data_IF_399629026038
#
_entry.id   IF_399629026038
#
_cell.length_a   1.000
_cell.length_b   1.000
_cell.length_c   1.000
_cell.angle_alpha   90.00
_cell.angle_beta   90.00
_cell.angle_gamma   90.00
#
_symmetry.space_group_name_H-M   'P 1'
#
loop_
_entity.id
_entity.type
_entity.pdbx_description
1 polymer ?
#
# COMPACT_ATOMS: atom_id res chain seq x y z
N UNK A 1 -13.79 13.35 -42.14
CA UNK A 1 -12.52 12.34 -42.15
C UNK A 1 -12.49 12.62 -40.78
N UNK A 2 -13.42 13.24 -39.55
CA UNK A 2 -12.89 12.39 -37.94
C UNK A 2 -13.20 11.23 -37.25
N UNK A 3 -13.78 10.15 -38.20
CA UNK A 3 -14.18 8.93 -37.12
C UNK A 3 -12.94 7.78 -37.08
N UNK A 4 -12.03 8.51 -37.68
CA UNK A 4 -10.69 7.18 -37.46
C UNK A 4 -9.95 7.46 -36.87
N UNK A 5 -9.86 8.91 -36.13
CA UNK A 5 -8.94 9.20 -34.74
C UNK A 5 -9.98 8.56 -33.35
N UNK A 6 -10.95 8.47 -33.30
CA UNK A 6 -11.43 8.17 -32.15
C UNK A 6 -11.23 6.64 -31.96
N UNK A 7 -11.38 6.18 -33.03
CA UNK A 7 -11.21 4.62 -32.76
C UNK A 7 -9.79 4.06 -32.83
N UNK A 8 -8.47 4.57 -32.37
CA UNK A 8 -7.35 3.99 -32.07
C UNK A 8 -7.22 4.40 -30.75
N UNK A 9 -7.82 5.38 -30.07
CA UNK A 9 -7.58 5.82 -29.05
C UNK A 9 -7.67 4.54 -28.42
N UNK A 10 -8.94 4.05 -28.27
CA UNK A 10 -9.35 2.89 -27.11
C UNK A 10 -8.92 1.96 -27.34
N UNK A 11 -8.48 1.10 -28.16
CA UNK A 11 -7.35 -0.02 -29.19
C UNK A 11 -6.19 -0.11 -28.60
N UNK A 12 -5.61 1.03 -27.96
CA UNK A 12 -4.88 1.29 -27.32
C UNK A 12 -4.35 0.98 -25.79
N UNK A 13 -5.57 1.41 -25.25
CA UNK A 13 -5.57 1.18 -24.21
C UNK A 13 -6.17 -0.16 -23.07
N UNK A 14 -6.77 -1.35 -24.40
CA UNK A 14 -7.23 -2.19 -24.38
C UNK A 14 -6.06 -3.32 -24.45
N UNK A 15 -5.46 -3.53 -25.09
CA UNK A 15 -3.82 -3.65 -25.46
C UNK A 15 -2.79 -3.72 -24.00
N UNK A 16 -3.04 -3.05 -23.43
CA UNK A 16 -2.19 -2.45 -22.55
C UNK A 16 -2.71 -3.23 -20.75
N UNK A 17 -4.03 -3.84 -20.73
CA UNK A 17 -4.50 -4.48 -19.46
C UNK A 17 -3.94 -5.35 -18.91
N UNK A 18 -3.69 -6.78 -19.93
CA UNK A 18 -2.78 -7.81 -19.65
C UNK A 18 -1.79 -7.71 -18.72
N UNK A 19 -0.56 -6.36 -18.81
CA UNK A 19 0.56 -5.95 -18.75
C UNK A 19 0.07 -5.68 -17.12
N UNK A 20 -0.77 -4.03 -17.23
CA UNK A 20 -1.14 -4.15 -15.98
C UNK A 20 -1.67 -5.04 -15.01
N UNK A 21 -2.62 -5.89 -15.46
CA UNK A 21 -2.83 -7.33 -14.18
C UNK A 21 -1.67 -8.11 -13.93
N UNK A 22 -1.42 -8.41 -14.86
CA UNK A 22 0.79 -9.04 -14.48
C UNK A 22 1.37 -8.18 -13.59
N UNK A 23 1.47 -7.01 -13.84
CA UNK A 23 2.32 -6.32 -12.57
C UNK A 23 1.54 -5.96 -11.35
N UNK A 24 0.32 -5.69 -11.18
CA UNK A 24 -0.25 -5.28 -10.21
C UNK A 24 -0.41 -6.24 -9.57
N UNK A 25 -0.64 -7.80 -9.45
CA UNK A 25 -0.35 -9.07 -8.88
C UNK A 25 1.25 -9.98 -9.15
N UNK A 26 2.20 -8.94 -9.37
CA UNK A 26 3.39 -9.36 -9.30
C UNK A 26 3.67 -11.01 -9.79
N UNK A 27 3.10 -11.17 -10.87
CA UNK A 27 3.00 -12.74 -11.41
C UNK A 27 4.60 -13.55 -11.46
N UNK A 28 4.53 -14.39 -11.06
CA UNK A 28 5.66 -15.29 -11.61
C UNK A 28 5.98 -16.04 -13.03
N UNK A 29 6.74 -16.53 -13.36
CA UNK A 29 6.72 -17.24 -15.09
C UNK A 29 5.70 -17.98 -14.38
N UNK A 30 5.60 -18.90 -13.75
CA UNK A 30 4.44 -20.05 -14.15
C UNK A 30 2.97 -19.46 -13.88
N UNK A 31 2.55 -18.07 -12.97
CA UNK A 31 1.49 -18.01 -12.97
C UNK A 31 1.31 -17.12 -14.55
N UNK A 32 2.26 -16.02 -15.12
CA UNK A 32 2.27 -15.64 -16.18
C UNK A 32 1.84 -16.34 -17.67
N UNK A 33 1.99 -17.88 -17.36
CA UNK A 33 2.61 -18.46 -18.35
C UNK A 33 0.60 -19.05 -18.73
N UNK A 34 0.19 -19.12 -17.53
CA UNK A 34 -1.03 -20.15 -17.29
C UNK A 34 -2.08 -18.88 -17.42
N UNK A 35 -1.71 -17.67 -16.92
CA UNK A 35 -2.57 -16.19 -17.25
C UNK A 35 -3.09 -16.01 -19.01
N UNK A 36 -1.73 -15.94 -19.67
CA UNK A 36 -1.51 -15.80 -21.02
C UNK A 36 -2.15 -16.87 -21.48
N UNK A 37 -2.37 -18.13 -21.18
CA UNK A 37 -3.03 -19.29 -21.61
C UNK A 37 -4.27 -19.00 -21.62
N UNK A 38 -4.49 -18.71 -20.42
CA UNK A 38 -6.45 -18.16 -20.40
C UNK A 38 -6.62 -16.60 -21.38
N UNK A 39 -5.92 -16.03 -21.55
CA UNK A 39 -6.09 -15.05 -21.86
C UNK A 39 -6.37 -15.26 -23.47
N UNK A 40 -5.60 -16.18 -24.49
CA UNK A 40 -5.66 -16.13 -25.59
C UNK A 40 -6.65 -17.32 -26.07
N UNK A 41 -7.47 -18.31 -24.98
CA UNK A 41 -8.75 -18.85 -25.40
C UNK A 41 -10.19 -18.22 -24.95
N UNK A 42 -9.47 -16.78 -24.39
CA UNK A 42 -11.18 -16.02 -24.20
C UNK A 42 -11.22 -15.31 -25.45
N UNK A 43 -12.75 -15.51 -25.75
CA UNK A 43 -13.66 -14.30 -26.84
C UNK A 43 -13.14 -13.33 -26.96
N UNK A 44 -13.04 -12.64 -27.64
CA UNK A 44 -12.38 -11.17 -27.75
C UNK A 44 -11.07 -10.90 -26.96
N UNK A 45 -10.06 -11.88 -26.63
CA UNK A 45 -8.74 -12.29 -25.78
C UNK A 45 -7.68 -11.90 -27.05
N UNK A 46 -6.61 -12.09 -26.76
CA UNK A 46 -5.23 -11.56 -27.26
C UNK A 46 -4.79 -12.22 -27.77
N UNK A 47 -4.37 -12.38 -29.29
CA UNK A 47 -3.65 -13.83 -29.78
C UNK A 47 -2.03 -14.30 -29.50
N UNK A 48 -2.49 -15.11 -29.75
CA UNK A 48 -0.95 -16.16 -29.60
C UNK A 48 0.60 -15.25 -29.56
N UNK A 49 0.49 -14.59 -30.72
CA UNK A 49 1.62 -13.48 -31.13
C UNK A 49 1.74 -12.68 -30.04
N UNK A 50 0.79 -12.25 -29.97
CA UNK A 50 0.28 -10.79 -28.52
C UNK A 50 0.90 -11.07 -27.52
N UNK A 51 0.17 -12.91 -26.81
CA UNK A 51 1.07 -13.64 -25.82
C UNK A 51 2.16 -13.43 -25.43
N UNK A 52 2.98 -14.10 -26.58
CA UNK A 52 4.65 -13.99 -26.60
C UNK A 52 4.99 -12.74 -26.72
N UNK A 53 4.58 -11.76 -27.49
CA UNK A 53 5.46 -10.84 -26.72
C UNK A 53 5.47 -10.23 -25.59
N UNK A 54 3.96 -10.13 -24.73
CA UNK A 54 3.78 -9.77 -23.84
C UNK A 54 4.53 -10.74 -22.47
N UNK A 55 5.06 -12.04 -22.85
CA UNK A 55 5.87 -12.91 -22.06
C UNK A 55 6.85 -12.30 -21.96
N UNK A 56 7.31 -11.82 -23.20
CA UNK A 56 9.20 -11.74 -23.05
C UNK A 56 9.37 -10.14 -22.70
N UNK A 57 8.45 -9.54 -22.78
CA UNK A 57 8.71 -8.23 -22.21
C UNK A 57 8.35 -8.44 -20.59
N UNK A 58 7.53 -9.09 -20.31
CA UNK A 58 7.38 -9.32 -18.74
C UNK A 58 8.92 -10.09 -18.26
N UNK A 59 9.49 -11.07 -18.97
CA UNK A 59 10.72 -12.16 -18.59
C UNK A 59 11.56 -11.17 -18.33
N UNK A 60 11.42 -9.86 -19.54
CA UNK A 60 12.95 -9.01 -19.48
C UNK A 60 12.87 -7.49 -18.44
N UNK A 61 11.58 -7.15 -17.98
CA UNK A 61 11.51 -6.16 -17.42
C UNK A 61 10.97 -6.35 -15.98
N UNK A 62 10.38 -7.06 -15.44
CA UNK A 62 9.51 -7.27 -14.36
C UNK A 62 10.62 -6.68 -13.05
N UNK A 63 11.96 -7.01 -12.79
CA UNK A 63 12.75 -6.61 -11.68
C UNK A 63 12.40 -5.01 -12.01
N UNK A 64 12.82 -4.66 -13.59
CA UNK A 64 12.79 -2.73 -13.52
C UNK A 64 11.39 -2.31 -13.20
N UNK A 65 10.17 -2.91 -13.34
CA UNK A 65 9.15 -2.65 -13.77
C UNK A 65 8.99 -2.67 -11.45
N UNK A 66 9.36 -3.74 -10.96
CA UNK A 66 8.62 -4.19 -9.99
C UNK A 66 9.61 -2.75 -8.90
N UNK A 67 10.64 -2.70 -9.39
CA UNK A 67 11.47 -1.61 -8.60
C UNK A 67 11.10 -0.49 -8.76
N UNK A 68 10.25 0.48 -9.89
CA UNK A 68 9.87 1.48 -10.06
C UNK A 68 8.31 1.38 -9.56
N UNK A 69 7.47 0.40 -9.68
CA UNK A 69 6.68 0.08 -8.93
C UNK A 69 6.50 0.38 -7.44
N UNK A 70 8.00 0.31 -6.71
CA UNK A 70 7.76 -0.03 -5.26
C UNK A 70 8.42 1.45 -5.10
N UNK A 71 9.26 2.25 -5.92
CA UNK A 71 9.61 3.88 -5.71
C UNK A 71 8.68 4.42 -5.94
N UNK A 72 7.53 4.33 -6.63
CA UNK A 72 5.99 4.91 -6.64
C UNK A 72 5.10 5.01 -5.51
N UNK A 73 5.40 3.96 -4.59
CA UNK A 73 4.89 3.48 -3.65
C UNK A 73 5.44 3.38 -2.77
N UNK A 74 6.55 4.13 -2.29
CA UNK A 74 6.71 4.49 -1.20
C UNK A 74 5.95 5.86 -0.75
N UNK A 75 5.81 6.12 0.41
CA UNK A 75 4.69 7.24 1.29
C UNK A 75 5.96 7.92 1.41
N UNK A 76 6.07 9.23 0.75
CA UNK A 76 7.29 10.09 0.82
C UNK A 76 7.12 10.56 2.74
N UNK A 77 6.00 10.06 3.37
CA UNK A 77 5.44 10.48 4.72
C UNK A 77 6.22 9.69 5.90
N UNK A 78 6.84 10.09 6.63
CA UNK A 78 7.76 9.38 7.46
C UNK A 78 7.03 9.54 9.11
N UNK A 79 6.85 8.81 9.56
CA UNK A 79 6.62 9.09 11.31
C UNK A 79 8.34 9.56 11.63
N UNK A 80 8.79 11.01 11.98
CA UNK A 80 9.98 11.41 12.48
C UNK A 80 9.92 11.12 14.11
N UNK A 81 8.91 11.63 14.89
CA UNK A 81 9.20 11.05 15.97
C UNK A 81 7.69 11.15 17.25
N UNK A 82 8.28 10.31 18.46
CA UNK A 82 6.84 10.20 19.02
C UNK A 82 7.27 10.73 20.19
N UNK A 83 7.07 11.81 20.90
CA UNK A 83 6.52 12.16 22.77
C UNK A 83 5.32 11.92 23.19
N UNK A 84 5.64 11.48 24.40
CA UNK A 84 3.77 11.15 24.73
C UNK A 84 5.04 11.22 26.48
N UNK A 85 3.60 11.74 27.35
CA UNK A 85 3.46 11.78 28.92
C UNK A 85 2.06 11.27 29.47
N UNK A 86 2.19 11.31 30.99
CA UNK A 86 1.04 10.50 31.04
C UNK A 86 0.54 11.86 32.43
N UNK A 87 -0.43 12.00 32.41
CA UNK A 87 -1.26 13.14 33.00
C UNK A 87 -2.31 12.58 33.62
N UNK A 88 -3.06 13.05 34.92
CA UNK A 88 -3.50 13.11 35.65
C UNK A 88 -5.01 13.92 35.57
N UNK A 89 -5.66 13.79 34.96
CA UNK A 89 -6.75 14.58 34.82
C UNK A 89 -7.98 14.64 36.19
N UNK A 90 -8.00 15.65 36.78
CA UNK A 90 -8.85 16.09 38.09
C UNK A 90 -10.12 16.27 37.48
N UNK A 91 -11.37 15.69 38.06
CA UNK A 91 -13.05 15.82 38.47
C UNK A 91 -12.79 16.62 39.23
N UNK A 92 -13.33 18.01 39.27
CA UNK A 92 -13.93 18.33 40.62
C UNK A 92 -15.89 18.99 40.37
N UNK A 93 -16.53 19.05 40.72
CA UNK A 93 -16.99 20.02 42.08
C UNK A 93 -17.27 19.15 43.72
N UNK A 94 -17.65 18.27 43.42
CA UNK A 94 -18.31 17.51 44.91
C UNK A 94 -18.07 16.03 44.52
N UNK A 95 -17.76 15.18 45.86
CA UNK A 95 -17.50 13.86 45.55
C UNK A 95 -16.37 13.49 45.31
N UNK A 96 -15.40 12.68 46.23
CA UNK A 96 -13.86 12.36 45.97
C UNK A 96 -13.23 12.66 44.92
N UNK A 97 -12.06 13.34 44.50
CA UNK A 97 -10.67 13.28 43.63
C UNK A 97 -10.51 12.25 42.69
N UNK A 98 -10.97 11.76 41.99
CA UNK A 98 -11.08 10.29 40.88
C UNK A 98 -10.28 11.56 40.00
N UNK A 99 -8.60 11.02 40.11
CA UNK A 99 -7.66 11.45 39.38
C UNK A 99 -7.78 10.15 38.42
N UNK A 100 -8.03 10.52 37.31
CA UNK A 100 -8.22 9.41 36.08
C UNK A 100 -6.89 9.63 34.93
N UNK A 101 -6.18 8.88 34.96
CA UNK A 101 -4.98 9.00 34.27
C UNK A 101 -4.88 8.95 32.91
N UNK A 102 -4.35 9.77 32.00
CA UNK A 102 -4.42 9.84 30.64
C UNK A 102 -2.96 9.86 30.15
N UNK A 103 -2.82 9.00 28.72
CA UNK A 103 -1.91 9.64 28.10
C UNK A 103 -2.06 10.71 27.04
N UNK A 104 -0.93 11.95 26.68
CA UNK A 104 -0.31 12.68 25.68
C UNK A 104 0.04 12.17 24.68
N UNK A 105 0.21 12.08 23.57
CA UNK A 105 1.24 11.56 22.76
C UNK A 105 0.65 12.38 21.14
N UNK A 106 2.06 12.95 21.01
CA UNK A 106 2.24 13.61 20.19
C UNK A 106 3.09 12.92 19.04
N UNK A 107 3.22 13.28 17.99
CA UNK A 107 3.38 12.49 16.71
C UNK A 107 3.93 13.43 15.99
N UNK A 108 4.86 14.00 15.59
CA UNK A 108 5.76 14.37 14.05
C UNK A 108 5.71 13.56 13.03
N UNK A 109 4.93 13.86 11.66
CA UNK A 109 4.63 13.50 10.55
C UNK A 109 5.71 14.82 9.61
N UNK A 110 6.78 13.91 8.63
CA UNK A 110 7.09 14.36 8.40
C UNK A 110 6.98 14.08 6.85
N UNK A 111 7.20 15.23 5.64
CA UNK A 111 7.71 14.54 4.73
C UNK A 111 8.85 15.15 3.82
N UNK A 112 10.06 14.37 2.89
CA UNK A 112 11.02 15.11 2.48
C UNK A 112 10.89 16.25 1.59
N UNK A 113 11.71 17.10 2.13
CA UNK A 113 11.50 18.12 1.72
C UNK A 113 10.67 19.80 2.49
N UNK A 114 9.86 18.87 3.23
CA UNK A 114 8.76 19.59 3.45
C UNK A 114 8.59 20.00 5.22
N UNK A 115 8.31 20.98 5.72
CA UNK A 115 7.81 20.91 7.12
C UNK A 115 7.26 19.89 7.82
N UNK A 116 7.49 19.92 9.01
CA UNK A 116 6.53 18.41 9.86
C UNK A 116 5.26 19.51 10.34
N UNK A 117 4.21 18.19 9.92
CA UNK A 117 3.09 18.41 10.67
C UNK A 117 3.12 17.24 12.32
N UNK A 118 1.98 18.26 13.13
CA UNK A 118 1.93 17.35 14.52
C UNK A 118 0.69 17.19 14.71
N UNK A 119 0.93 15.68 15.36
CA UNK A 119 -0.67 14.70 15.45
C UNK A 119 -0.32 14.70 16.96
N UNK A 120 -1.47 15.58 17.93
CA UNK A 120 -1.66 15.37 19.33
C UNK A 120 -2.89 14.33 19.81
N UNK A 121 -2.72 13.44 20.27
CA UNK A 121 -3.66 12.56 20.40
C UNK A 121 -3.77 12.56 21.83
N UNK A 122 -5.08 12.21 22.44
CA UNK A 122 -5.20 11.45 23.95
C UNK A 122 -6.02 10.18 24.18
N UNK A 123 -5.59 9.24 24.94
CA UNK A 123 -5.58 7.89 25.24
C UNK A 123 -5.82 7.80 26.51
N UNK A 124 -7.02 6.97 26.79
CA UNK A 124 -7.45 6.26 28.26
C UNK A 124 -6.31 4.87 27.96
N UNK A 125 -5.89 4.22 29.06
CA UNK A 125 -5.50 3.11 29.48
C UNK A 125 -5.83 2.14 28.50
N UNK A 126 -7.18 1.43 28.31
CA UNK A 126 -7.94 0.85 27.44
C UNK A 126 -7.88 0.98 25.87
N UNK A 127 -7.91 2.66 25.53
CA UNK A 127 -6.80 2.21 24.23
C UNK A 127 -5.36 2.33 23.84
N UNK A 128 -4.38 2.87 24.62
CA UNK A 128 -3.02 2.63 24.77
C UNK A 128 -3.08 1.03 24.22
N UNK A 129 -3.49 -0.11 25.77
CA UNK A 129 -3.58 -1.55 25.59
C UNK A 129 -4.06 -2.00 23.85
N UNK A 130 -5.54 -1.00 23.72
CA UNK A 130 -6.12 -1.57 21.84
C UNK A 130 -4.49 -1.19 21.01
N UNK A 131 -3.62 -0.13 21.11
CA UNK A 131 -2.80 0.35 20.03
C UNK A 131 -1.64 -0.32 20.58
N UNK A 132 -1.29 -1.05 21.55
CA UNK A 132 -0.57 -2.03 21.66
C UNK A 132 -0.56 -3.17 20.65
N UNK A 133 -1.47 -3.65 21.27
CA UNK A 133 -2.06 -4.92 20.37
C UNK A 133 -2.10 -4.91 19.15
N UNK A 134 -2.73 -3.76 18.73
CA UNK A 134 -2.58 -3.80 16.94
C UNK A 134 -1.40 -3.44 16.59
N UNK A 135 -0.08 -2.74 17.11
CA UNK A 135 1.53 -2.78 16.54
C UNK A 135 1.56 -4.30 16.40
N UNK A 136 1.48 -5.27 17.75
CA UNK A 136 2.00 -6.78 17.45
C UNK A 136 1.83 -7.70 16.45
N UNK A 137 0.09 -7.64 16.30
CA UNK A 137 -0.50 -7.85 14.97
C UNK A 137 0.35 -7.80 13.49
N UNK A 138 0.69 -6.33 13.82
CA UNK A 138 1.18 -5.62 12.49
C UNK A 138 2.63 -6.15 12.63
N UNK A 139 3.60 -6.19 13.69
CA UNK A 139 4.76 -6.79 13.53
C UNK A 139 4.85 -8.33 13.45
N UNK A 140 3.82 -8.96 13.67
CA UNK A 140 3.51 -10.19 13.42
C UNK A 140 3.31 -10.69 12.58
N UNK A 141 2.97 -9.90 11.41
CA UNK A 141 2.41 -9.99 9.80
C UNK A 141 3.02 -9.46 8.81
N UNK A 142 4.02 -8.78 9.12
CA UNK A 142 5.22 -8.11 8.50
C UNK A 142 6.57 -9.67 8.87
N UNK A 143 6.77 -10.09 10.07
CA UNK A 143 7.86 -11.08 10.42
C UNK A 143 7.37 -12.27 9.39
N UNK A 144 5.79 -12.73 9.15
CA UNK A 144 5.48 -13.67 8.57
C UNK A 144 5.75 -13.83 7.09
N UNK A 145 5.37 -12.16 6.29
CA UNK A 145 6.02 -12.01 4.65
C UNK A 145 6.94 -11.99 4.39
N UNK A 146 8.47 -11.48 5.46
CA UNK A 146 9.51 -11.87 5.47
C UNK A 146 10.15 -12.92 5.63
N UNK A 147 10.03 -14.26 6.33
CA UNK A 147 9.97 -15.49 6.28
C UNK A 147 9.75 -15.86 4.90
N UNK A 148 8.83 -15.48 4.10
CA UNK A 148 8.11 -16.81 3.32
C UNK A 148 9.10 -16.08 1.60
N UNK A 149 10.27 -15.49 1.81
CA UNK A 149 11.50 -14.74 0.61
C UNK A 149 12.56 -15.80 1.12
#
# INVERSE_FOLDING_TARGET
>A
MDSALQGTRLTAFDSCKPIISIASADMDLNQLEAFLTAQTKKQGGITADQAAVIAKFWKSHRTKIRESLINQSRWDNTLRNVNWRVDLKSQSRHIDQINTPVAIVEMELGKNGKESDFLCLEFDEARVNQMLKKLSEIEESISTLTQTT
#
